data_IF_869925957845
#
_entry.id   IF_869925957845
#
_cell.length_a   1.000
_cell.length_b   1.000
_cell.length_c   1.000
_cell.angle_alpha   90.00
_cell.angle_beta   90.00
_cell.angle_gamma   90.00
#
_symmetry.space_group_name_H-M   'P 1'
#
loop_
_entity.id
_entity.type
_entity.pdbx_description
1 polymer ?
#
# COMPACT_ATOMS: atom_id res chain seq x y z
N UNK A 1 13.34 33.37 3.63
CA UNK A 1 14.19 31.81 2.70
C UNK A 1 13.00 31.39 2.51
N UNK A 2 11.84 31.51 1.69
CA UNK A 2 10.58 30.59 1.89
C UNK A 2 11.08 29.12 1.34
N UNK A 3 11.28 27.99 2.03
CA UNK A 3 11.03 26.71 1.29
C UNK A 3 9.55 26.49 1.02
N UNK A 4 10.22 26.49 -0.70
CA UNK A 4 8.86 26.05 -1.29
C UNK A 4 8.37 24.45 -1.16
N UNK A 5 7.47 24.12 -0.22
CA UNK A 5 6.59 23.02 -0.86
C UNK A 5 6.15 23.04 -1.73
N UNK A 6 6.97 22.13 -2.73
CA UNK A 6 6.17 21.93 -4.14
C UNK A 6 4.56 21.31 -3.97
N UNK A 7 4.01 21.66 -4.46
CA UNK A 7 2.83 21.33 -4.59
C UNK A 7 2.05 19.93 -4.99
N UNK A 8 1.35 19.67 -4.42
CA UNK A 8 1.00 17.99 -4.58
C UNK A 8 0.70 17.78 -6.22
N UNK A 9 0.62 18.83 -7.00
CA UNK A 9 0.15 19.13 -8.40
C UNK A 9 1.41 19.18 -8.93
N UNK A 10 2.23 20.03 -8.52
CA UNK A 10 3.46 19.85 -9.13
C UNK A 10 3.99 18.09 -9.47
N UNK A 11 4.24 18.00 -7.67
CA UNK A 11 4.80 16.75 -7.87
C UNK A 11 4.37 15.34 -8.46
N UNK A 12 3.08 15.64 -8.59
CA UNK A 12 1.95 14.56 -9.62
C UNK A 12 2.58 14.84 -10.56
N UNK A 13 3.13 16.20 -11.68
CA UNK A 13 3.68 16.49 -13.22
C UNK A 13 5.00 15.81 -13.44
N UNK A 14 5.72 15.93 -12.49
CA UNK A 14 6.99 15.73 -12.67
C UNK A 14 7.47 13.72 -12.61
N UNK A 15 6.47 12.94 -11.90
CA UNK A 15 6.07 11.37 -11.95
C UNK A 15 5.88 11.07 -13.11
N UNK A 16 5.70 11.32 -13.82
CA UNK A 16 5.11 10.64 -14.79
C UNK A 16 5.50 10.70 -16.92
N UNK A 17 6.64 10.34 -17.11
CA UNK A 17 6.57 10.20 -18.21
C UNK A 17 7.57 8.94 -18.38
N UNK A 18 7.37 7.62 -18.39
CA UNK A 18 7.10 6.44 -19.30
C UNK A 18 6.23 6.62 -20.15
N UNK A 19 6.14 7.36 -21.36
CA UNK A 19 5.67 7.43 -21.91
C UNK A 19 3.98 8.12 -21.66
N UNK A 20 3.40 8.53 -22.68
CA UNK A 20 2.30 9.97 -22.52
C UNK A 20 1.24 9.31 -21.76
N UNK A 21 1.39 8.66 -20.65
CA UNK A 21 0.27 8.03 -19.86
C UNK A 21 0.65 8.82 -18.66
N UNK A 22 -0.39 9.72 -17.84
CA UNK A 22 -0.17 10.62 -17.18
C UNK A 22 -1.35 9.27 -16.04
N UNK A 23 -0.31 9.50 -14.48
CA UNK A 23 -0.79 8.98 -13.35
C UNK A 23 -1.71 9.86 -12.66
N UNK A 24 -2.75 9.04 -12.35
CA UNK A 24 -4.18 10.04 -11.56
C UNK A 24 -3.82 9.77 -10.49
N UNK A 25 -3.61 8.54 -10.10
CA UNK A 25 -3.26 8.14 -8.59
C UNK A 25 -2.15 7.50 -8.34
N UNK A 26 -0.94 8.25 -8.29
CA UNK A 26 0.78 7.74 -8.18
C UNK A 26 0.46 6.89 -6.49
N UNK A 27 1.08 5.58 -6.41
CA UNK A 27 1.49 5.00 -5.31
C UNK A 27 2.92 5.20 -5.29
N UNK A 28 3.60 5.51 -3.70
CA UNK A 28 4.59 5.85 -3.35
C UNK A 28 4.89 5.17 -2.03
N UNK A 29 5.97 4.50 -1.56
CA UNK A 29 6.57 3.67 -0.70
C UNK A 29 7.67 4.51 -0.22
N UNK A 30 8.11 4.51 1.30
CA UNK A 30 9.45 4.77 1.65
C UNK A 30 9.55 3.74 2.93
N UNK A 31 10.66 3.53 3.02
CA UNK A 31 10.95 3.38 4.91
C UNK A 31 10.35 4.70 6.03
N UNK A 32 10.28 4.16 7.07
CA UNK A 32 9.73 5.55 8.31
C UNK A 32 10.98 5.67 8.65
N UNK A 33 12.59 5.57 8.36
CA UNK A 33 13.05 5.73 8.66
C UNK A 33 14.19 7.21 7.54
N UNK A 34 13.73 7.06 6.52
CA UNK A 34 13.69 7.45 5.10
C UNK A 34 13.96 8.93 5.12
N UNK A 35 14.31 9.90 4.73
CA UNK A 35 14.42 11.29 4.71
C UNK A 35 13.30 11.48 3.52
N UNK A 36 12.48 12.75 3.35
CA UNK A 36 11.69 12.48 2.11
C UNK A 36 11.74 12.93 1.18
N UNK A 37 13.19 12.98 0.24
CA UNK A 37 13.55 12.63 -0.85
C UNK A 37 13.32 11.13 -0.97
N UNK A 38 13.25 9.83 -0.72
CA UNK A 38 13.71 8.87 -0.33
C UNK A 38 12.20 7.94 -1.04
N UNK A 39 11.38 8.60 -1.57
CA UNK A 39 10.08 7.73 -2.09
C UNK A 39 10.25 6.89 -2.98
N UNK A 40 10.15 5.69 -3.58
CA UNK A 40 9.70 5.00 -4.38
C UNK A 40 8.37 4.88 -4.73
N UNK A 41 8.56 5.60 -6.18
CA UNK A 41 7.38 5.40 -7.07
C UNK A 41 6.98 4.17 -7.66
N UNK A 42 6.21 3.89 -7.85
CA UNK A 42 5.71 3.02 -9.07
C UNK A 42 5.74 3.50 -10.28
N UNK A 43 6.28 3.34 -11.86
CA UNK A 43 6.09 3.65 -12.87
C UNK A 43 4.97 3.76 -13.08
N UNK A 44 4.02 2.87 -13.20
CA UNK A 44 2.64 3.03 -13.52
C UNK A 44 1.87 2.76 -12.11
N UNK A 45 0.87 3.20 -12.67
CA UNK A 45 -0.16 3.00 -11.39
C UNK A 45 -0.48 1.64 -11.16
N UNK A 46 -0.34 1.10 -10.04
CA UNK A 46 -0.72 -0.04 -9.47
C UNK A 46 -2.37 -0.29 -9.34
N UNK A 47 -2.95 -1.44 -9.48
CA UNK A 47 -4.20 -1.75 -9.13
C UNK A 47 -4.43 -1.69 -7.34
N UNK A 48 -4.60 -0.92 -6.85
CA UNK A 48 -5.19 -0.90 -5.16
C UNK A 48 -6.40 -1.63 -4.83
N UNK A 49 -6.38 -2.90 -4.33
CA UNK A 49 -7.50 -2.99 -3.63
C UNK A 49 -7.71 -3.66 -1.98
N UNK A 50 -8.41 -3.00 -1.10
CA UNK A 50 -8.32 -2.73 0.33
C UNK A 50 -9.82 -3.30 0.95
N UNK A 51 -9.27 -4.56 1.75
CA UNK A 51 -10.46 -5.22 2.42
C UNK A 51 -10.32 -4.81 4.03
N UNK A 52 -11.46 -5.23 4.24
CA UNK A 52 -11.93 -4.66 6.10
C UNK A 52 -12.72 -5.88 6.47
N UNK A 53 -12.24 -6.30 7.68
CA UNK A 53 -13.19 -7.07 8.52
C UNK A 53 -13.26 -6.57 9.95
N UNK A 54 -14.59 -7.08 9.71
CA UNK A 54 -15.14 -6.54 11.40
C UNK A 54 -14.94 -8.01 11.83
N UNK A 55 -14.16 -8.35 13.30
CA UNK A 55 -14.36 -9.12 13.96
C UNK A 55 -15.71 -8.99 14.93
N UNK A 56 -16.56 -10.18 14.65
CA UNK A 56 -18.13 -10.43 15.20
C UNK A 56 -18.12 -11.59 15.99
N UNK A 57 -18.37 -11.80 17.19
CA UNK A 57 -18.85 -12.66 18.32
C UNK A 57 -19.88 -12.82 17.91
N UNK A 58 -20.29 -13.87 17.56
CA UNK A 58 -21.72 -14.35 17.74
C UNK A 58 -21.66 -15.60 19.31
N UNK A 59 -23.14 -15.12 19.54
CA UNK A 59 -23.64 -16.31 20.53
C UNK A 59 -25.17 -16.29 20.60
N UNK A 60 -25.33 -17.38 20.73
CA UNK A 60 -26.49 -18.38 20.82
C UNK A 60 -27.18 -17.90 22.30
N UNK A 61 -28.25 -17.53 22.44
CA UNK A 61 -28.62 -17.79 23.70
C UNK A 61 -29.36 -19.05 24.30
N UNK A 62 -29.31 -19.20 25.51
CA UNK A 62 -29.33 -20.92 25.75
C UNK A 62 -30.99 -21.38 25.46
N UNK A 63 -31.76 -20.28 26.24
CA UNK A 63 -32.86 -20.04 26.58
C UNK A 63 -33.91 -19.20 25.49
N UNK A 64 -33.89 -19.28 24.54
CA UNK A 64 -35.09 -18.33 23.70
C UNK A 64 -35.91 -18.91 22.45
N UNK A 65 -37.42 -18.85 22.54
CA UNK A 65 -37.79 -18.90 21.35
C UNK A 65 -37.69 -18.35 19.98
N UNK A 66 -36.78 -17.76 20.15
CA UNK A 66 -36.27 -17.18 18.71
C UNK A 66 -35.14 -17.67 18.16
N UNK A 67 -35.68 -17.47 16.58
CA UNK A 67 -34.41 -18.48 16.11
C UNK A 67 -33.29 -16.95 15.35
N UNK A 68 -32.13 -16.90 15.72
CA UNK A 68 -30.85 -16.31 15.66
C UNK A 68 -30.16 -16.21 16.64
N UNK A 69 -28.47 -15.53 16.22
CA UNK A 69 -27.89 -15.30 16.86
C UNK A 69 -27.52 -13.77 17.61
N UNK A 70 -27.35 -13.47 18.76
CA UNK A 70 -26.91 -12.11 18.87
C UNK A 70 -25.21 -11.81 18.60
N UNK A 71 -25.18 -11.02 17.61
CA UNK A 71 -23.83 -10.77 17.19
C UNK A 71 -23.39 -9.27 18.31
N UNK A 72 -22.04 -9.55 18.24
CA UNK A 72 -21.36 -8.03 19.11
C UNK A 72 -20.23 -7.93 18.31
N UNK A 73 -19.78 -6.49 17.89
CA UNK A 73 -18.60 -6.28 17.22
C UNK A 73 -18.29 -6.07 18.58
N UNK A 74 -16.66 -6.57 18.21
CA UNK A 74 -15.53 -6.55 19.52
C UNK A 74 -14.83 -5.47 18.71
N UNK A 75 -14.02 -5.42 17.54
CA UNK A 75 -13.30 -4.51 16.90
C UNK A 75 -13.04 -4.66 15.40
N UNK A 76 -12.67 -3.31 15.20
CA UNK A 76 -12.59 -3.31 13.54
C UNK A 76 -10.81 -4.35 13.55
N UNK A 77 -11.03 -5.20 12.84
CA UNK A 77 -9.75 -5.74 12.47
C UNK A 77 -8.15 -5.16 11.14
N UNK A 78 -7.30 -4.88 11.17
CA UNK A 78 -6.41 -4.35 9.84
C UNK A 78 -6.91 -4.64 9.12
N UNK A 79 -6.64 -3.38 7.95
CA UNK A 79 -7.09 -3.79 6.46
C UNK A 79 -6.16 -4.54 5.47
N UNK A 80 -6.89 -5.50 4.75
CA UNK A 80 -5.73 -5.97 3.95
C UNK A 80 -5.78 -5.50 2.90
N UNK A 81 -4.45 -5.04 2.08
CA UNK A 81 -4.08 -4.58 1.29
C UNK A 81 -3.44 -5.43 -0.10
N UNK A 82 -4.19 -5.67 -1.32
CA UNK A 82 -3.71 -5.74 -2.30
C UNK A 82 -2.97 -4.79 -3.25
N UNK A 83 -1.82 -5.12 -3.72
CA UNK A 83 -2.00 -3.68 -4.78
C UNK A 83 -0.69 -5.04 -6.27
N UNK A 84 -1.61 -4.68 -7.13
CA UNK A 84 -1.14 -5.57 -8.39
C UNK A 84 -0.65 -4.27 -9.47
N UNK A 85 0.46 -4.67 -10.15
CA UNK A 85 1.06 -4.22 -11.25
C UNK A 85 2.18 -4.28 -11.90
N UNK A 86 2.56 -3.70 -13.00
CA UNK A 86 3.44 -4.33 -13.85
C UNK A 86 5.01 -2.86 -13.84
N UNK A 87 5.72 -3.50 -13.52
CA UNK A 87 6.95 -3.02 -13.86
C UNK A 87 7.80 -2.89 -15.76
N UNK A 88 7.66 -1.80 -15.93
CA UNK A 88 8.30 -1.30 -17.20
C UNK A 88 9.51 -1.00 -17.68
N UNK A 89 10.39 -1.30 -18.04
CA UNK A 89 11.68 -0.23 -18.33
C UNK A 89 11.50 0.07 -20.16
N UNK A 90 12.08 1.52 -20.02
CA UNK A 90 12.15 1.98 -21.43
C UNK A 90 13.21 1.65 -22.44
N UNK A 91 12.99 1.18 -23.88
CA UNK A 91 13.97 0.65 -24.68
C UNK A 91 14.15 -0.86 -24.11
N UNK A 92 12.70 -1.63 -24.69
CA UNK A 92 13.41 -2.89 -24.66
C UNK A 92 13.78 -3.88 -23.75
N UNK A 93 14.25 -3.43 -22.48
CA UNK A 93 14.93 -3.73 -21.26
C UNK A 93 14.23 -4.37 -20.63
N UNK A 94 14.72 -5.71 -19.55
CA UNK A 94 14.03 -5.76 -18.30
C UNK A 94 14.26 -4.84 -17.36
N UNK A 95 13.15 -4.77 -16.47
CA UNK A 95 13.27 -2.99 -15.28
C UNK A 95 14.29 -3.47 -14.02
N UNK A 96 15.44 -4.06 -14.37
CA UNK A 96 16.27 -4.13 -13.52
C UNK A 96 16.54 -3.39 -12.31
N UNK A 97 16.32 -2.24 -12.05
CA UNK A 97 16.56 -1.24 -11.16
C UNK A 97 15.11 -0.85 -10.65
N UNK A 98 14.17 -0.40 -11.21
CA UNK A 98 12.94 -0.72 -10.41
C UNK A 98 12.68 -2.10 -9.31
N UNK A 99 13.07 -3.24 -9.73
CA UNK A 99 13.23 -4.42 -9.10
C UNK A 99 13.78 -4.84 -7.69
N UNK A 100 15.51 -3.53 -8.59
CA UNK A 100 16.20 -4.16 -6.96
C UNK A 100 16.01 -2.63 -5.83
N UNK A 101 15.34 -2.27 -6.49
CA UNK A 101 14.96 -0.70 -5.51
C UNK A 101 13.62 -1.34 -4.94
N UNK A 102 12.84 -1.74 -5.09
CA UNK A 102 11.81 -2.70 -4.55
C UNK A 102 12.38 -3.66 -3.75
N UNK A 103 12.77 -4.46 -4.37
CA UNK A 103 14.03 -5.47 -3.52
C UNK A 103 14.69 -4.96 -2.34
N UNK A 104 14.97 -4.00 -2.02
CA UNK A 104 15.94 -3.59 -1.15
C UNK A 104 15.08 -2.62 -0.21
N UNK A 105 13.99 -1.99 -0.77
CA UNK A 105 12.98 -1.44 0.06
C UNK A 105 12.70 -2.74 0.78
N UNK A 106 11.88 -3.60 0.38
CA UNK A 106 11.03 -4.67 1.31
C UNK A 106 12.00 -5.51 2.09
N UNK A 107 13.23 -5.91 1.60
CA UNK A 107 14.54 -6.49 2.90
C UNK A 107 14.61 -5.79 3.96
N UNK A 108 14.47 -4.80 3.92
CA UNK A 108 14.88 -3.33 5.12
C UNK A 108 14.08 -2.78 5.61
N UNK A 109 12.98 -2.86 5.44
CA UNK A 109 11.92 -2.08 5.92
C UNK A 109 10.37 -3.18 7.17
N UNK A 110 10.56 -3.36 8.33
CA UNK A 110 9.67 -4.02 9.03
C UNK A 110 7.93 -3.04 8.64
N UNK A 111 8.75 -1.92 8.44
CA UNK A 111 6.92 -1.21 7.72
C UNK A 111 7.16 -0.29 6.96
N UNK A 112 6.40 0.39 5.97
CA UNK A 112 7.03 1.32 4.97
C UNK A 112 5.50 2.05 5.47
N UNK A 113 6.14 4.03 4.88
CA UNK A 113 5.11 4.74 5.27
C UNK A 113 4.44 4.75 3.26
N UNK A 114 3.41 4.97 2.99
CA UNK A 114 2.99 4.76 1.76
C UNK A 114 1.64 6.54 1.72
N UNK A 115 1.73 6.65 0.32
CA UNK A 115 1.22 7.60 0.08
C UNK A 115 0.25 6.69 -1.45
N UNK A 116 -1.44 7.13 -1.30
CA UNK A 116 -1.70 7.37 -1.83
C UNK A 116 -3.55 7.43 -2.01
N UNK A 117 -4.30 8.02 -2.71
CA UNK A 117 -5.29 8.97 -2.79
C UNK A 117 -6.14 7.98 -1.59
N UNK A 118 -6.63 6.62 -2.66
CA UNK A 118 -7.61 5.67 -1.96
C UNK A 118 -6.88 5.35 -0.73
N UNK A 119 -5.82 5.08 0.00
CA UNK A 119 -5.38 4.60 0.69
C UNK A 119 -5.71 5.64 2.09
N UNK A 120 -5.47 7.10 1.60
CA UNK A 120 -5.69 7.97 2.87
C UNK A 120 -6.77 8.40 2.86
N UNK A 121 -8.27 8.04 2.14
CA UNK A 121 -9.59 8.19 2.61
C UNK A 121 -10.08 6.98 3.69
N UNK A 122 -8.97 5.94 3.67
CA UNK A 122 -9.36 5.23 4.42
C UNK A 122 -8.06 5.76 6.14
N UNK A 123 -7.71 6.59 5.91
CA UNK A 123 -6.89 6.89 6.65
C UNK A 123 -5.53 5.84 6.85
N UNK A 124 -4.88 5.33 6.02
CA UNK A 124 -3.90 4.18 5.63
C UNK A 124 -2.61 4.99 5.81
N UNK A 125 -1.62 5.09 6.29
CA UNK A 125 -0.94 6.05 6.13
C UNK A 125 0.30 5.06 6.15
N UNK A 126 0.50 4.17 6.91
CA UNK A 126 1.58 2.92 6.99
C UNK A 126 1.20 1.65 6.58
N UNK A 127 2.18 0.72 6.35
CA UNK A 127 1.45 -0.94 5.50
C UNK A 127 3.03 -1.16 6.41
N UNK A 128 2.37 -2.81 6.46
CA UNK A 128 3.03 -3.94 7.15
C UNK A 128 3.08 -4.63 5.61
N UNK A 129 4.19 -5.16 4.95
CA UNK A 129 4.55 -6.13 3.74
C UNK A 129 4.46 -7.67 4.27
N UNK A 130 3.54 -8.18 4.21
CA UNK A 130 3.43 -9.81 4.46
C UNK A 130 3.99 -10.40 3.21
N UNK A 131 3.54 -10.28 2.34
CA UNK A 131 4.06 -10.90 1.21
C UNK A 131 4.39 -10.39 -0.54
N UNK A 132 5.19 -10.47 -0.99
CA UNK A 132 5.51 -10.19 -2.45
C UNK A 132 6.26 -10.75 -3.28
N UNK A 133 5.29 -11.05 -4.74
CA UNK A 133 5.32 -12.25 -5.57
C UNK A 133 5.63 -11.77 -7.39
N UNK A 134 6.47 -12.23 -7.41
CA UNK A 134 7.05 -11.68 -9.60
C UNK A 134 6.97 -13.11 -9.80
N UNK A 135 6.12 -12.89 -10.47
CA UNK A 135 5.45 -13.88 -11.51
C UNK A 135 6.20 -13.85 -12.56
N UNK A 136 6.52 -15.23 -12.66
CA UNK A 136 7.40 -14.70 -14.48
C UNK A 136 6.68 -14.65 -15.48
N UNK A 137 7.09 -13.55 -16.15
CA UNK A 137 6.29 -12.66 -17.43
C UNK A 137 7.06 -13.45 -18.59
N UNK A 138 5.95 -13.79 -19.99
CA UNK A 138 6.72 -14.31 -21.05
C UNK A 138 7.36 -12.73 -21.64
N UNK A 139 8.15 -12.41 -22.04
CA UNK A 139 8.90 -11.43 -22.75
C UNK A 139 9.90 -10.64 -21.53
N UNK A 140 10.95 -9.98 -21.83
CA UNK A 140 12.01 -9.51 -21.49
C UNK A 140 11.86 -8.04 -21.68
N UNK A 141 10.32 -7.70 -21.38
CA UNK A 141 10.18 -6.16 -21.05
C UNK A 141 9.10 -5.46 -20.02
N UNK A 142 8.41 -6.48 -19.69
CA UNK A 142 7.59 -6.33 -18.72
C UNK A 142 7.79 -7.26 -17.33
N UNK A 143 7.68 -7.04 -15.54
CA UNK A 143 7.76 -7.60 -14.79
C UNK A 143 6.30 -7.53 -14.19
N UNK A 144 5.38 -8.42 -13.80
CA UNK A 144 4.09 -8.46 -13.24
C UNK A 144 4.38 -8.76 -11.35
N UNK A 145 4.08 -7.94 -10.32
CA UNK A 145 4.30 -7.70 -9.63
C UNK A 145 2.37 -7.97 -8.82
N UNK A 146 3.05 -8.68 -7.23
CA UNK A 146 1.28 -8.74 -6.45
C UNK A 146 2.07 -8.86 -5.31
N UNK A 147 1.41 -7.57 -4.49
CA UNK A 147 2.20 -7.44 -3.13
C UNK A 147 0.88 -7.23 -2.35
N UNK A 148 0.79 -8.40 -1.01
CA UNK A 148 -0.16 -8.49 0.16
C UNK A 148 0.69 -7.49 1.47
N UNK A 149 -0.48 -6.78 1.84
CA UNK A 149 0.18 -5.81 3.29
C UNK A 149 -1.11 -5.94 3.68
N UNK A 150 -0.34 -5.36 5.02
CA UNK A 150 -1.92 -4.71 6.24
C UNK A 150 -1.58 -3.54 6.57
N UNK A 151 -2.62 -2.83 6.70
CA UNK A 151 -2.79 -1.69 7.22
C UNK A 151 -1.96 -1.49 8.75
N UNK A 152 -0.42 -0.75 9.02
CA UNK A 152 -0.13 -0.61 10.05
C UNK A 152 -0.22 0.74 10.70
N UNK A 153 -1.51 0.96 11.66
CA UNK A 153 -1.81 1.98 12.55
C UNK A 153 -0.87 2.17 13.63
N UNK A 154 0.43 3.32 13.82
CA UNK A 154 0.27 3.47 15.06
C UNK A 154 -0.11 3.25 16.77
N UNK A 155 0.02 2.56 17.27
CA UNK A 155 -0.50 1.91 18.61
C UNK A 155 -0.28 3.33 19.64
N UNK A 156 -0.72 4.36 19.50
CA UNK A 156 -0.77 5.15 20.76
C UNK A 156 -1.29 4.50 22.04
N UNK A 157 -0.23 4.46 22.83
CA UNK A 157 -0.25 3.50 24.20
C UNK A 157 -0.37 4.85 24.58
N UNK A 158 -1.72 5.22 25.19
CA UNK A 158 -2.55 5.76 26.06
C UNK A 158 -2.14 5.76 27.79
N UNK A 159 -0.77 5.65 28.38
CA UNK A 159 -0.60 5.81 29.54
C UNK A 159 -1.63 6.76 30.16
N UNK A 160 -2.74 6.52 30.88
CA UNK A 160 -3.56 7.79 31.88
C UNK A 160 -2.64 8.21 33.13
N UNK A 161 -2.27 9.01 32.85
CA UNK A 161 -1.84 9.56 34.31
C UNK A 161 -2.68 9.55 35.57
#
# INVERSE_FOLDING_TARGET
DGVRTADADEIRTEMTTVGTIKSVMPLRLKRSTDGILNWFTFPLEPLVSISGKNEIIRRTPAKGKGTGTVKERWSQGDYEISIQGIFIAAENEYPKESVQQWRNLFNTASHLDVEHDILLLFGITRLAIESVSFPHTKGLQNQNYEIKAYSDNPVSLFIPV
#
